data_IF_854087840887
#
_entry.id   IF_854087840887
#
_cell.length_a   1.000
_cell.length_b   1.000
_cell.length_c   1.000
_cell.angle_alpha   90.00
_cell.angle_beta   90.00
_cell.angle_gamma   90.00
#
_symmetry.space_group_name_H-M   'P 1'
#
loop_
_entity.id
_entity.type
_entity.pdbx_description
1 polymer ?
#
# COMPACT_ATOMS: atom_id res chain seq x y z
N UNK A 1 -4.62 -3.67 -8.52
CA UNK A 1 -4.79 -3.07 -7.08
C UNK A 1 -3.87 -2.26 -6.62
N UNK A 2 -3.64 -1.17 -5.86
CA UNK A 2 -3.03 -0.83 -4.51
C UNK A 2 -3.18 -0.79 -3.65
N UNK A 3 -2.48 -0.83 -2.62
CA UNK A 3 -2.68 -0.69 -1.07
C UNK A 3 -2.04 0.35 -0.51
N UNK A 4 -2.99 1.25 0.06
CA UNK A 4 -1.66 2.49 0.90
C UNK A 4 -2.25 2.01 2.36
N UNK A 5 -1.94 3.38 3.26
CA UNK A 5 -1.96 3.56 4.54
C UNK A 5 -1.89 4.45 4.81
N UNK A 6 -2.56 5.31 6.01
CA UNK A 6 -2.49 6.47 7.15
C UNK A 6 -0.51 6.32 7.18
N UNK A 7 0.11 7.21 7.58
CA UNK A 7 1.42 6.88 7.51
C UNK A 7 1.78 6.61 8.90
N UNK A 8 0.82 7.18 9.81
CA UNK A 8 0.58 6.92 11.89
C UNK A 8 0.74 4.81 11.61
N UNK A 9 0.02 4.54 11.28
CA UNK A 9 -0.62 3.32 10.92
C UNK A 9 0.08 2.78 10.82
N UNK A 10 0.70 2.95 9.17
CA UNK A 10 2.10 2.08 9.01
C UNK A 10 3.44 1.40 9.77
N UNK A 11 3.72 3.30 10.28
CA UNK A 11 4.73 3.07 11.55
C UNK A 11 4.03 2.50 12.76
N UNK A 12 2.86 1.97 13.09
CA UNK A 12 2.59 1.28 14.16
C UNK A 12 2.37 -0.20 13.86
N UNK A 13 2.18 -0.36 12.83
CA UNK A 13 1.93 -1.71 12.62
C UNK A 13 3.22 -2.02 12.07
N UNK A 14 4.31 -1.80 11.80
CA UNK A 14 5.70 -2.32 11.50
C UNK A 14 6.92 -1.67 12.50
N UNK A 15 6.05 -1.22 13.63
CA UNK A 15 6.85 -1.23 14.82
C UNK A 15 6.50 -2.26 15.57
N UNK A 16 5.37 -2.98 15.52
CA UNK A 16 4.61 -4.31 16.25
C UNK A 16 5.26 -5.53 15.70
N UNK A 17 5.26 -5.53 13.96
CA UNK A 17 5.18 -6.70 13.61
C UNK A 17 7.12 -6.96 13.38
N UNK A 18 7.73 -6.14 13.84
CA UNK A 18 9.06 -5.92 13.91
C UNK A 18 9.43 -6.04 14.99
N UNK A 19 8.98 -5.68 16.05
CA UNK A 19 8.64 -5.61 17.45
C UNK A 19 10.50 -4.48 17.44
N UNK A 20 9.78 -3.91 17.19
CA UNK A 20 11.13 -2.43 17.00
C UNK A 20 10.61 -1.11 17.57
N UNK A 21 11.45 0.04 17.70
CA UNK A 21 11.30 1.06 17.77
C UNK A 21 10.19 2.02 17.15
N UNK A 22 9.73 2.82 17.18
CA UNK A 22 8.95 3.49 16.88
C UNK A 22 10.01 4.68 16.15
N UNK A 23 10.42 5.01 16.16
CA UNK A 23 11.61 5.75 15.63
C UNK A 23 12.60 4.86 14.42
N UNK A 24 12.58 3.62 14.79
CA UNK A 24 13.22 2.65 13.57
C UNK A 24 12.39 2.21 12.42
N UNK A 25 11.01 2.20 13.20
CA UNK A 25 9.95 1.89 12.29
C UNK A 25 9.73 3.07 11.56
N UNK A 26 9.67 4.55 11.93
CA UNK A 26 9.82 5.69 10.95
C UNK A 26 10.67 5.58 10.28
N UNK A 27 11.90 5.36 9.90
CA UNK A 27 12.89 5.92 9.31
C UNK A 27 12.59 4.99 8.02
N UNK A 28 12.13 3.28 8.42
CA UNK A 28 12.27 2.18 7.42
C UNK A 28 10.81 2.80 6.48
N UNK A 29 9.76 3.14 6.94
CA UNK A 29 8.76 3.71 6.29
C UNK A 29 8.98 4.67 5.67
N UNK A 30 9.91 5.61 6.12
CA UNK A 30 9.97 6.50 5.04
C UNK A 30 10.95 6.50 4.12
N UNK A 31 11.99 5.35 4.20
CA UNK A 31 13.12 5.11 3.37
C UNK A 31 12.52 3.94 2.18
N UNK A 32 11.73 3.17 2.86
CA UNK A 32 11.34 2.29 1.54
C UNK A 32 9.95 2.99 1.19
N UNK A 33 9.27 4.21 1.46
CA UNK A 33 8.52 5.24 0.09
C UNK A 33 9.65 5.56 -0.54
N UNK A 34 10.12 5.95 0.15
CA UNK A 34 11.14 6.93 -1.28
C UNK A 34 11.90 6.35 -1.96
N UNK A 35 11.78 5.05 -1.93
CA UNK A 35 12.93 4.16 -2.42
C UNK A 35 11.86 3.00 -3.57
N UNK A 36 10.80 3.00 -3.33
CA UNK A 36 9.72 2.85 -3.92
C UNK A 36 9.65 3.56 -5.10
N UNK A 37 9.39 4.49 -5.05
CA UNK A 37 9.51 6.34 -5.49
C UNK A 37 10.78 6.09 -6.53
N UNK A 38 11.74 5.78 -6.16
CA UNK A 38 12.86 6.23 -6.83
C UNK A 38 12.97 5.35 -7.86
N UNK A 39 12.83 3.06 -7.46
CA UNK A 39 13.02 2.85 -8.18
C UNK A 39 12.18 2.67 -9.57
N UNK A 40 11.04 3.00 -9.74
CA UNK A 40 9.66 3.02 -10.57
C UNK A 40 9.69 3.96 -11.86
N UNK A 41 10.17 5.44 -11.11
CA UNK A 41 10.67 6.28 -11.82
C UNK A 41 11.73 6.16 -12.68
N UNK A 42 12.99 5.64 -11.81
CA UNK A 42 14.26 5.01 -12.48
C UNK A 42 14.10 4.61 -13.75
N UNK A 43 13.60 3.19 -13.47
CA UNK A 43 13.58 1.96 -14.20
C UNK A 43 12.30 2.10 -15.53
N UNK A 44 11.56 2.19 -14.91
CA UNK A 44 10.17 2.61 -15.52
C UNK A 44 9.35 3.96 -15.88
N UNK A 45 10.35 5.32 -15.83
CA UNK A 45 9.10 6.41 -16.10
C UNK A 45 8.29 6.61 -15.13
N UNK A 46 7.76 5.82 -14.53
CA UNK A 46 6.24 5.77 -14.08
C UNK A 46 6.33 6.64 -12.19
N UNK A 47 5.23 7.33 -12.21
CA UNK A 47 4.93 7.83 -10.38
C UNK A 47 3.76 6.52 -9.75
N UNK A 48 4.58 5.94 -9.10
CA UNK A 48 3.73 5.46 -8.17
C UNK A 48 2.11 6.28 -7.76
N UNK A 49 2.21 6.84 -7.57
CA UNK A 49 1.07 7.68 -7.20
C UNK A 49 0.80 8.49 -8.50
N UNK A 50 0.07 8.14 -9.48
CA UNK A 50 -0.91 8.13 -10.28
C UNK A 50 -1.87 7.06 -10.57
N UNK A 51 -3.11 7.68 -10.12
CA UNK A 51 -4.06 6.47 -9.67
C UNK A 51 -4.65 5.90 -11.03
N UNK A 52 -4.23 6.06 -12.54
CA UNK A 52 -4.66 5.38 -13.84
C UNK A 52 -3.57 4.13 -13.75
N UNK A 53 -2.36 3.98 -13.11
CA UNK A 53 -1.52 2.78 -12.87
C UNK A 53 -2.40 1.53 -12.20
N UNK A 54 -3.91 1.92 -11.68
CA UNK A 54 -4.51 0.89 -11.14
C UNK A 54 -5.54 0.73 -11.13
N UNK A 55 -6.38 0.03 -11.22
CA UNK A 55 -8.12 -0.27 -11.01
C UNK A 55 -8.28 -0.06 -9.87
N UNK A 56 -7.89 -0.39 -8.86
CA UNK A 56 -8.65 -0.04 -7.34
C UNK A 56 -7.44 0.35 -6.29
N UNK A 57 -7.96 0.94 -5.69
CA UNK A 57 -6.77 1.94 -4.88
C UNK A 57 -7.90 1.44 -3.36
N UNK A 58 -7.21 0.73 -2.14
CA UNK A 58 -7.58 0.36 -1.14
C UNK A 58 -6.47 0.94 0.40
N UNK A 59 -7.61 1.81 0.83
CA UNK A 59 -6.54 2.32 2.50
C UNK A 59 -7.13 1.38 3.20
N UNK A 60 -6.17 -0.08 3.84
CA UNK A 60 -6.42 -0.72 4.62
C UNK A 60 -6.33 0.11 6.24
N UNK A 61 -6.07 1.66 6.20
CA UNK A 61 -6.39 2.77 7.55
C UNK A 61 -7.99 2.67 7.96
N UNK A 62 -8.79 2.20 7.02
CA UNK A 62 -9.98 2.64 6.13
C UNK A 62 -10.96 1.44 6.41
N UNK A 63 -10.28 0.79 5.64
CA UNK A 63 -11.29 -0.71 4.82
C UNK A 63 -10.28 -1.90 5.41
N UNK A 64 -11.09 -2.45 5.94
CA UNK A 64 -10.55 -3.50 6.33
C UNK A 64 -10.49 -4.46 5.21
N UNK A 65 -8.80 -5.61 5.60
CA UNK A 65 -8.56 -6.69 4.27
C UNK A 65 -9.39 -7.53 3.92
N UNK A 66 -10.37 -8.12 4.74
CA UNK A 66 -11.44 -8.51 4.19
C UNK A 66 -12.17 -8.09 3.22
N UNK A 67 -12.50 -6.98 3.60
CA UNK A 67 -13.27 -6.65 2.30
C UNK A 67 -13.05 -6.32 0.84
N UNK A 68 -11.71 -5.94 1.11
CA UNK A 68 -10.93 -5.66 0.07
C UNK A 68 -10.46 -6.71 -0.86
N UNK A 69 -10.46 -7.87 -0.24
CA UNK A 69 -10.13 -8.76 -0.76
C UNK A 69 -11.34 -9.71 -1.51
N UNK A 70 -12.72 -9.03 -0.72
CA UNK A 70 -14.14 -9.57 -2.01
C UNK A 70 -14.23 -8.67 -2.71
N UNK A 71 -13.62 -7.79 -2.62
CA UNK A 71 -14.00 -7.00 -4.04
C UNK A 71 -13.01 -7.20 -5.19
N UNK A 72 -11.41 -7.01 -4.57
CA UNK A 72 -10.79 -7.82 -5.68
C UNK A 72 -11.33 -9.14 -6.44
N UNK A 73 -11.72 -9.93 -5.39
CA UNK A 73 -12.50 -11.01 -6.01
C UNK A 73 -13.40 -11.11 -7.07
N UNK A 74 -14.65 -10.34 -6.61
CA UNK A 74 -15.25 -10.21 -7.33
C UNK A 74 -15.05 -9.83 -8.92
N UNK A 75 -14.59 -8.32 -8.52
CA UNK A 75 -14.04 -8.10 -9.68
C UNK A 75 -12.99 -8.41 -10.58
N UNK A 76 -12.55 -9.92 -10.24
CA UNK A 76 -11.79 -10.64 -11.25
C UNK A 76 -12.20 -11.85 -11.54
N UNK A 77 -13.46 -12.43 -10.98
CA UNK A 77 -14.43 -13.51 -11.68
C UNK A 77 -15.40 -12.84 -12.47
N UNK A 78 -15.82 -11.37 -12.51
CA UNK A 78 -16.96 -10.94 -13.56
C UNK A 78 -18.20 -11.42 -12.67
N UNK A 79 -19.33 -10.59 -12.68
CA UNK A 79 -20.40 -10.60 -12.47
C UNK A 79 -20.77 -11.70 -13.48
N UNK A 80 -20.86 -13.01 -12.71
CA UNK A 80 -21.75 -13.73 -13.53
C UNK A 80 -23.53 -13.41 -13.33
N UNK A 81 -24.45 -13.11 -14.46
CA UNK A 81 -25.31 -13.11 -14.09
C UNK A 81 -26.50 -14.00 -14.37
#
# INVERSE_FOLDING_TARGET
VRLVGDRADRIARLADRLSSSRENATKLVDQTDRERVAYLKHHFGVDPRDPHHFDLVFNTSRVEIAWAIRVVERMIRGDES
#
